data_IF_856386986700
#
_entry.id   IF_856386986700
#
_cell.length_a   1.000
_cell.length_b   1.000
_cell.length_c   1.000
_cell.angle_alpha   90.00
_cell.angle_beta   90.00
_cell.angle_gamma   90.00
#
_symmetry.space_group_name_H-M   'P 1'
#
loop_
_entity.id
_entity.type
_entity.pdbx_description
1 polymer ?
#
# COMPACT_ATOMS: atom_id res chain seq x y z
N UNK A 1 -9.47 -1.52 -25.40
CA UNK A 1 -8.24 -1.48 -23.86
C UNK A 1 -9.27 -1.69 -22.77
N UNK A 2 -9.98 -2.81 -22.39
CA UNK A 2 -11.08 -2.73 -21.88
C UNK A 2 -10.36 -1.63 -20.15
N UNK A 3 -11.51 -0.71 -19.39
CA UNK A 3 -10.98 0.30 -18.88
C UNK A 3 -10.80 -0.47 -17.82
N UNK A 4 -10.08 -0.77 -16.78
CA UNK A 4 -10.48 -1.56 -15.58
C UNK A 4 -11.27 -0.29 -14.83
N UNK A 5 -12.44 -0.24 -14.30
CA UNK A 5 -13.58 0.33 -14.05
C UNK A 5 -13.59 0.08 -12.42
N UNK A 6 -13.19 0.64 -11.50
CA UNK A 6 -12.93 0.22 -10.29
C UNK A 6 -11.93 1.44 -9.64
N UNK A 7 -11.59 0.98 -8.15
CA UNK A 7 -10.92 2.26 -7.15
C UNK A 7 -9.97 1.47 -6.57
N UNK A 8 -8.71 1.73 -6.47
CA UNK A 8 -7.61 1.26 -5.96
C UNK A 8 -7.64 1.95 -4.32
N UNK A 9 -8.09 0.79 -3.38
CA UNK A 9 -8.11 1.65 -2.49
C UNK A 9 -6.42 0.96 -1.41
N UNK A 10 -6.15 2.35 -0.82
CA UNK A 10 -4.53 2.22 -0.39
C UNK A 10 -4.98 2.74 1.05
N UNK A 11 -4.70 1.45 2.06
CA UNK A 11 -5.00 1.82 3.34
C UNK A 11 -3.24 1.39 3.89
N UNK A 12 -3.14 2.88 4.87
CA UNK A 12 -2.14 3.12 5.47
C UNK A 12 -2.53 2.47 6.56
N UNK A 13 -1.89 1.52 7.18
CA UNK A 13 -2.08 0.86 8.38
C UNK A 13 -1.81 2.08 10.31
N UNK A 14 -0.47 1.46 9.89
CA UNK A 14 0.29 2.08 11.15
C UNK A 14 1.82 2.80 10.59
N UNK A 15 2.90 3.58 11.03
CA UNK A 15 4.49 3.44 11.43
C UNK A 15 4.79 2.77 12.49
N UNK A 16 5.99 2.24 11.98
CA UNK A 16 6.99 1.51 13.18
C UNK A 16 8.22 2.17 13.12
N UNK A 17 8.63 2.22 14.16
CA UNK A 17 10.12 2.83 14.21
C UNK A 17 10.47 4.16 13.78
N UNK A 18 9.50 5.23 12.87
CA UNK A 18 9.63 6.44 12.40
C UNK A 18 10.71 7.48 13.13
N UNK A 19 11.17 8.16 12.15
CA UNK A 19 12.02 9.18 12.80
C UNK A 19 11.53 9.92 13.66
N UNK A 20 12.37 10.08 14.87
CA UNK A 20 12.00 11.66 15.50
C UNK A 20 12.44 12.89 15.02
N UNK A 21 11.54 13.53 14.97
CA UNK A 21 12.06 15.28 14.28
C UNK A 21 11.74 15.95 15.56
N UNK A 22 10.75 16.06 16.45
CA UNK A 22 11.03 17.00 17.59
C UNK A 22 11.85 16.31 18.94
N UNK A 23 11.79 16.86 20.01
CA UNK A 23 12.71 17.41 21.38
C UNK A 23 12.02 15.74 22.04
N UNK A 24 10.86 15.00 21.61
CA UNK A 24 10.69 14.18 22.14
C UNK A 24 9.32 12.95 21.09
N UNK A 25 8.81 13.77 19.96
CA UNK A 25 7.80 12.78 19.72
C UNK A 25 7.65 13.02 17.57
N UNK A 26 7.17 13.10 16.73
CA UNK A 26 6.62 13.22 16.03
C UNK A 26 5.40 13.39 15.61
N UNK A 27 5.11 14.22 14.35
CA UNK A 27 3.42 14.30 14.28
C UNK A 27 3.49 13.66 12.65
N UNK A 28 3.62 12.41 12.28
CA UNK A 28 3.89 12.30 11.13
C UNK A 28 2.19 12.27 9.70
N UNK A 29 2.58 12.63 9.36
CA UNK A 29 1.91 12.93 7.59
C UNK A 29 2.34 11.85 6.78
N UNK A 30 1.30 10.98 5.83
CA UNK A 30 1.57 10.31 4.88
C UNK A 30 0.62 10.79 3.30
N UNK A 31 1.64 10.89 2.57
CA UNK A 31 1.27 11.23 1.26
C UNK A 31 1.46 10.63 0.31
N UNK A 32 0.06 10.12 -0.28
CA UNK A 32 0.50 8.91 -1.56
C UNK A 32 0.62 9.57 -2.94
N UNK A 33 1.07 8.91 -3.63
CA UNK A 33 1.06 9.88 -4.88
C UNK A 33 1.44 8.93 -5.83
N UNK A 34 0.29 9.14 -6.82
CA UNK A 34 0.00 7.62 -8.50
C UNK A 34 -0.04 8.73 -9.33
N UNK A 35 1.05 9.19 -10.19
CA UNK A 35 1.15 9.70 -11.53
C UNK A 35 0.14 11.36 -11.17
N UNK A 36 -0.92 11.80 -11.47
CA UNK A 36 -1.27 13.22 -11.41
C UNK A 36 -1.96 13.02 -9.97
N UNK A 37 -2.33 11.97 -9.11
CA UNK A 37 -3.16 11.83 -8.10
C UNK A 37 -2.21 12.11 -6.84
N UNK A 38 -2.36 13.01 -5.98
CA UNK A 38 -1.94 13.09 -4.27
C UNK A 38 -2.73 12.66 -3.83
N UNK A 39 -2.86 12.10 -2.72
CA UNK A 39 -3.99 11.39 -1.77
C UNK A 39 -3.13 12.47 -0.64
N UNK A 40 -3.85 12.60 0.04
CA UNK A 40 -3.17 12.76 1.83
C UNK A 40 -4.10 12.17 3.17
N UNK A 41 -3.01 11.58 3.85
CA UNK A 41 -3.96 10.93 4.52
C UNK A 41 -4.98 12.23 5.73
N UNK A 42 -5.83 12.02 6.45
CA UNK A 42 -7.04 12.76 6.93
C UNK A 42 -6.43 13.04 8.17
N UNK A 43 -5.38 12.56 9.01
CA UNK A 43 -5.24 12.74 9.99
C UNK A 43 -4.51 14.16 10.14
N UNK A 44 -4.86 15.11 11.39
CA UNK A 44 -4.48 16.54 11.18
C UNK A 44 -2.62 16.72 12.04
N UNK A 45 -1.60 16.41 11.71
CA UNK A 45 -0.15 16.38 11.42
C UNK A 45 0.25 18.08 11.30
N UNK A 46 0.80 18.64 11.55
CA UNK A 46 2.05 19.58 11.15
C UNK A 46 2.87 19.00 10.68
N UNK A 47 3.42 19.89 9.78
CA UNK A 47 4.20 20.18 8.73
C UNK A 47 5.90 20.25 8.61
N UNK A 48 5.97 19.74 9.43
CA UNK A 48 7.48 20.19 9.92
C UNK A 48 8.10 18.45 10.16
N UNK A 49 9.15 18.67 8.99
CA UNK A 49 10.12 17.58 8.81
C UNK A 49 9.89 16.20 8.12
N UNK A 50 10.52 16.21 6.53
CA UNK A 50 10.57 14.64 6.11
C UNK A 50 11.00 13.51 6.81
N UNK A 51 10.16 12.85 6.89
CA UNK A 51 9.89 11.39 7.55
C UNK A 51 10.41 10.20 6.89
N UNK A 52 10.96 10.50 5.74
CA UNK A 52 11.52 9.54 4.91
C UNK A 52 10.36 9.42 3.43
N UNK A 53 10.67 8.32 2.23
CA UNK A 53 9.76 8.19 1.61
C UNK A 53 9.91 6.53 1.14
N UNK A 54 8.72 6.49 0.51
CA UNK A 54 9.20 4.72 0.03
C UNK A 54 8.21 4.88 -1.51
N UNK A 55 8.78 3.91 -2.38
CA UNK A 55 7.95 3.28 -3.64
C UNK A 55 7.61 2.28 -3.85
N UNK A 56 6.45 1.88 -4.25
CA UNK A 56 6.26 0.36 -5.07
C UNK A 56 5.80 0.32 -5.93
N UNK A 57 5.57 -0.78 -6.97
CA UNK A 57 4.52 -1.00 -8.02
C UNK A 57 3.88 -1.62 -8.00
N UNK A 58 2.42 -1.15 -8.85
CA UNK A 58 1.16 -1.65 -8.60
C UNK A 58 0.83 -2.22 -9.72
N UNK A 59 1.52 -2.37 -10.42
CA UNK A 59 1.16 -3.76 -11.72
C UNK A 59 1.25 -5.15 -11.49
N UNK A 60 2.26 -5.40 -10.80
CA UNK A 60 2.11 -7.36 -10.27
C UNK A 60 0.28 -7.68 -9.82
N UNK A 61 0.26 -6.21 -8.69
CA UNK A 61 -1.06 -6.49 -8.13
C UNK A 61 -2.56 -6.39 -9.05
N UNK A 62 -2.52 -5.19 -10.24
CA UNK A 62 -3.42 -4.96 -11.11
C UNK A 62 -3.40 -6.15 -12.73
N UNK A 63 -2.08 -7.01 -12.41
CA UNK A 63 -2.44 -8.20 -13.21
C UNK A 63 -3.11 -9.25 -12.91
N UNK A 64 -3.03 -9.18 -11.07
CA UNK A 64 -4.14 -10.22 -10.78
C UNK A 64 -5.26 -9.88 -11.22
N UNK A 65 -5.81 -8.70 -10.77
CA UNK A 65 -6.98 -8.16 -10.71
C UNK A 65 -7.73 -8.32 -11.78
N UNK A 66 -7.07 -8.53 -13.26
CA UNK A 66 -7.30 -8.89 -14.45
C UNK A 66 -7.39 -10.35 -14.98
N UNK A 67 -7.14 -11.01 -13.34
CA UNK A 67 -7.04 -12.31 -13.58
C UNK A 67 -8.50 -12.93 -13.55
N UNK A 68 -9.04 -13.70 -14.01
CA UNK A 68 -10.69 -14.71 -13.68
C UNK A 68 -10.13 -15.42 -12.10
N UNK A 69 -10.30 -15.23 -11.43
CA UNK A 69 -10.28 -16.03 -9.68
C UNK A 69 -11.17 -16.47 -9.01
N UNK A 70 -12.48 -16.54 -9.81
CA UNK A 70 -13.60 -16.81 -9.76
C UNK A 70 -13.65 -18.82 -9.52
N UNK A 71 -14.03 -18.85 -8.25
CA UNK A 71 -14.07 -20.05 -7.67
C UNK A 71 -12.98 -20.47 -6.91
N UNK A 72 -12.07 -19.88 -6.88
CA UNK A 72 -10.51 -20.25 -6.05
C UNK A 72 -10.77 -20.07 -4.24
N UNK A 73 -10.21 -20.65 -3.35
CA UNK A 73 -10.95 -20.95 -2.18
C UNK A 73 -10.25 -19.54 -1.68
N UNK A 74 -10.89 -18.92 -0.36
CA UNK A 74 -10.28 -17.83 0.41
C UNK A 74 -9.29 -18.01 0.92
N UNK A 75 -7.73 -17.18 1.32
CA UNK A 75 -6.80 -17.51 1.46
C UNK A 75 -5.77 -17.55 0.51
N UNK A 76 -6.18 -17.84 -0.72
CA UNK A 76 -5.22 -18.07 -2.21
C UNK A 76 -4.12 -17.39 -2.53
N UNK A 77 -2.98 -17.62 -1.98
CA UNK A 77 -2.06 -16.68 -2.52
C UNK A 77 -1.67 -17.04 -3.86
N UNK A 78 -1.54 -15.81 -4.73
CA UNK A 78 -1.58 -15.99 -6.09
C UNK A 78 -0.23 -15.49 -6.30
N UNK A 79 0.27 -14.75 -5.45
CA UNK A 79 1.78 -14.03 -5.87
C UNK A 79 2.17 -13.59 -4.96
N UNK A 80 3.58 -13.90 -4.82
CA UNK A 80 5.14 -13.24 -3.78
C UNK A 80 5.74 -12.59 -4.51
N UNK A 81 6.11 -11.19 -3.55
CA UNK A 81 6.83 -10.57 -3.95
C UNK A 81 7.91 -9.91 -2.56
N UNK A 82 9.02 -10.44 -3.35
CA UNK A 82 10.47 -10.77 -2.72
C UNK A 82 10.79 -9.20 -2.28
N UNK A 83 11.45 -9.07 -1.07
CA UNK A 83 12.68 -7.68 -0.69
C UNK A 83 13.75 -7.64 -1.90
N UNK A 84 13.81 -6.66 -2.37
CA UNK A 84 15.47 -6.45 -3.11
C UNK A 84 15.78 -5.08 -2.70
N UNK A 85 17.17 -5.39 -3.54
CA UNK A 85 17.82 -3.75 -3.61
C UNK A 85 17.11 -2.77 -4.48
N UNK A 86 15.76 -3.12 -5.37
CA UNK A 86 15.44 -2.18 -6.75
C UNK A 86 13.98 -2.10 -5.71
N UNK A 87 13.49 -2.14 -4.65
CA UNK A 87 12.06 -2.10 -4.03
C UNK A 87 12.22 -1.68 -2.86
N UNK A 88 10.98 -1.06 -2.10
CA UNK A 88 11.30 -1.22 -0.54
C UNK A 88 10.58 -1.99 0.33
N UNK A 89 10.28 -3.11 -0.50
CA UNK A 89 9.80 -3.92 0.59
C UNK A 89 10.76 -4.71 1.95
N UNK A 90 10.49 -4.44 3.33
CA UNK A 90 10.65 -4.92 4.30
C UNK A 90 10.85 -6.59 4.32
N UNK A 91 9.92 -7.07 3.92
CA UNK A 91 9.32 -8.20 4.08
C UNK A 91 8.63 -8.59 2.87
N UNK A 92 8.04 -10.07 2.89
CA UNK A 92 7.70 -11.09 1.62
C UNK A 92 6.05 -10.07 1.31
N UNK A 93 5.95 -9.39 0.15
CA UNK A 93 4.53 -9.01 0.08
C UNK A 93 3.74 -10.28 -0.42
N UNK A 94 2.54 -10.62 0.03
CA UNK A 94 1.18 -12.27 -0.95
C UNK A 94 0.22 -10.89 -1.37
N UNK A 95 0.09 -11.09 -2.61
CA UNK A 95 -1.00 -10.85 -3.01
C UNK A 95 -1.94 -11.68 -3.05
N UNK A 96 -3.24 -12.00 -2.29
CA UNK A 96 -3.73 -13.00 -1.65
C UNK A 96 -5.42 -12.67 -2.27
N UNK A 97 -6.21 -14.23 -2.75
CA UNK A 97 -7.59 -13.57 -2.81
C UNK A 97 -8.55 -14.33 -1.71
N UNK A 98 -9.24 -12.91 -1.02
CA UNK A 98 -9.92 -13.44 0.71
C UNK A 98 -11.08 -12.91 0.19
N UNK A 99 -11.91 -13.44 0.27
CA UNK A 99 -13.21 -13.61 0.21
C UNK A 99 -14.05 -12.49 -0.67
N UNK A 100 -13.55 -13.12 -1.85
CA UNK A 100 -13.88 -12.37 -3.19
C UNK A 100 -13.52 -11.04 -3.94
N UNK A 101 -11.97 -10.79 -3.12
CA UNK A 101 -11.35 -9.40 -3.51
C UNK A 101 -10.00 -9.82 -3.29
N UNK A 102 -9.27 -9.33 -4.26
CA UNK A 102 -7.69 -8.73 -4.34
C UNK A 102 -6.71 -8.56 -3.11
N UNK A 103 -6.36 -8.57 -2.38
CA UNK A 103 -5.36 -8.19 -1.48
C UNK A 103 -4.19 -8.30 -1.36
N UNK A 104 -3.33 -7.21 -0.89
CA UNK A 104 -1.84 -7.53 -0.60
C UNK A 104 -1.36 -6.27 0.16
N UNK A 105 -0.99 -6.99 1.27
CA UNK A 105 -0.15 -6.36 2.45
C UNK A 105 1.25 -6.27 2.40
N UNK A 106 1.66 -5.30 2.67
CA UNK A 106 3.10 -4.88 2.45
C UNK A 106 3.61 -4.37 3.82
N UNK A 107 5.00 -4.27 4.26
CA UNK A 107 5.73 -3.29 5.29
C UNK A 107 6.73 -2.78 4.04
N UNK A 108 6.95 -1.54 4.08
CA UNK A 108 7.66 -0.41 2.94
C UNK A 108 8.45 0.10 4.03
N UNK A 109 9.95 0.16 3.97
CA UNK A 109 11.38 0.54 4.32
C UNK A 109 11.12 1.68 3.90
N UNK A 110 11.13 2.67 4.66
CA UNK A 110 11.37 3.91 4.45
C UNK A 110 13.09 4.34 4.33
N UNK A 111 12.87 4.88 2.79
CA UNK A 111 14.61 5.72 2.65
C UNK A 111 14.68 6.97 3.00
N UNK A 112 15.95 7.59 2.72
CA UNK A 112 16.09 9.12 3.26
C UNK A 112 16.02 9.91 4.63
N UNK A 113 15.94 8.59 5.51
CA UNK A 113 15.71 8.38 6.95
C UNK A 113 16.39 7.34 7.69
N UNK A 114 16.79 7.29 8.95
CA UNK A 114 17.21 6.95 9.44
C UNK A 114 17.37 5.79 9.70
N UNK A 115 15.32 5.63 10.12
CA UNK A 115 14.78 4.83 10.51
C UNK A 115 13.41 4.89 10.27
N UNK A 116 12.59 4.00 10.34
CA UNK A 116 10.93 3.80 9.63
C UNK A 116 10.38 2.76 9.05
N UNK A 117 9.34 2.01 9.02
CA UNK A 117 8.91 1.72 8.10
C UNK A 117 7.27 1.93 7.95
N UNK A 118 6.78 1.51 7.25
CA UNK A 118 5.22 1.55 7.17
C UNK A 118 3.98 0.31 6.57
N UNK A 119 2.99 -0.24 7.38
CA UNK A 119 2.10 -0.84 6.82
C UNK A 119 1.31 -0.45 5.93
N UNK A 120 1.08 -1.47 4.68
CA UNK A 120 0.45 -0.48 3.74
C UNK A 120 -0.72 -1.77 3.18
N UNK A 121 -1.79 -1.85 2.86
CA UNK A 121 -3.01 -2.56 2.41
C UNK A 121 -3.20 -2.01 1.48
N UNK A 122 -3.24 -2.71 -0.25
CA UNK A 122 -4.33 -2.42 -1.31
C UNK A 122 -5.01 -3.43 -1.45
N UNK A 123 -6.33 -3.04 -1.95
CA UNK A 123 -7.48 -3.68 -2.32
C UNK A 123 -8.04 -3.08 -3.18
N UNK A 124 -8.82 -3.86 -4.31
CA UNK A 124 -9.18 -3.59 -5.56
C UNK A 124 -10.87 -3.46 -4.76
N UNK A 125 -11.44 -2.58 -5.19
CA UNK A 125 -12.72 -1.93 -5.44
C UNK A 125 -13.65 -1.92 -6.42
N UNK A 126 -14.59 -2.77 -6.50
CA UNK A 126 -15.36 -3.12 -7.88
C UNK A 126 -16.22 -1.86 -7.50
N UNK A 127 -16.75 -1.24 -8.73
CA UNK A 127 -17.66 -0.36 -8.71
C UNK A 127 -19.31 -0.46 -8.40
N UNK A 128 -19.53 -2.04 -8.45
CA UNK A 128 -20.98 -2.97 -8.19
C UNK A 128 -20.76 -3.48 -6.73
N UNK A 129 -19.60 -3.09 -5.88
CA UNK A 129 -19.63 -3.26 -4.61
C UNK A 129 -19.86 -2.02 -3.37
N UNK A 130 -19.59 -0.95 -4.37
CA UNK A 130 -19.75 0.79 -3.74
C UNK A 130 -21.37 1.43 -3.30
N UNK A 131 -22.35 0.28 -3.95
CA UNK A 131 -24.05 0.62 -3.85
C UNK A 131 -24.39 -0.05 -2.95
N UNK A 132 -23.64 -0.31 -1.55
CA UNK A 132 -24.44 -0.93 -0.71
C UNK A 132 -24.43 0.20 0.67
#
# INVERSE_FOLDING_TARGET
MEDLLGLLRIHIKRGYNLAVRDVRSSDPNVIVRMGKQTVYDRDRFSLDDKMGDAEFDIRPFLDIVRMDLEGLPSGTVIRKIIPSRQNCLAEESCITWINGRVVQDMILRLRNVECGEIEVQLQWMDPSQLSS
#
